data_IF_103646025109
#
_entry.id   IF_103646025109
#
_cell.length_a   1.000
_cell.length_b   1.000
_cell.length_c   1.000
_cell.angle_alpha   90.00
_cell.angle_beta   90.00
_cell.angle_gamma   90.00
#
_symmetry.space_group_name_H-M   'P 1'
#
loop_
_entity.id
_entity.type
_entity.pdbx_description
1 polymer ?
#
# COMPACT_ATOMS: atom_id res chain seq x y z
N UNK A 1 64.02 17.88 -49.39
CA UNK A 1 62.66 17.15 -49.61
C UNK A 1 62.37 17.73 -47.94
N UNK A 2 62.98 17.41 -46.94
CA UNK A 2 62.46 17.16 -45.60
C UNK A 2 62.19 18.82 -44.89
N UNK A 3 63.51 19.68 -45.33
CA UNK A 3 63.20 20.44 -44.70
C UNK A 3 61.49 22.01 -45.30
N UNK A 4 61.44 21.21 -46.27
CA UNK A 4 60.63 22.17 -46.48
C UNK A 4 58.78 21.82 -46.41
N UNK A 5 58.88 20.20 -45.64
CA UNK A 5 57.37 20.11 -44.66
C UNK A 5 57.77 20.66 -43.25
N UNK A 6 58.60 20.93 -42.84
CA UNK A 6 59.35 21.35 -41.35
C UNK A 6 58.41 22.82 -41.79
N UNK A 7 58.78 23.56 -42.02
CA UNK A 7 58.61 24.88 -42.89
C UNK A 7 57.03 25.18 -42.90
N UNK A 8 56.37 24.21 -43.35
CA UNK A 8 54.86 24.10 -43.79
C UNK A 8 54.15 23.77 -42.27
N UNK A 9 54.96 23.18 -41.75
CA UNK A 9 54.34 22.23 -40.27
C UNK A 9 54.71 23.76 -39.18
N UNK A 10 55.49 24.30 -39.29
CA UNK A 10 55.84 25.76 -38.24
C UNK A 10 55.20 26.56 -38.45
N UNK A 11 54.78 26.72 -40.24
CA UNK A 11 53.62 28.48 -40.43
C UNK A 11 52.06 27.43 -40.26
N UNK A 12 51.85 26.48 -40.13
CA UNK A 12 50.35 26.43 -39.91
C UNK A 12 49.54 26.46 -38.08
N UNK A 13 51.28 25.58 -37.21
CA UNK A 13 51.35 26.26 -35.56
C UNK A 13 51.21 27.42 -35.08
N UNK A 14 51.82 28.27 -36.33
CA UNK A 14 52.17 29.72 -35.95
C UNK A 14 50.83 30.20 -35.96
N UNK A 15 49.73 29.81 -36.92
CA UNK A 15 48.84 30.75 -37.88
C UNK A 15 47.28 30.33 -36.86
N UNK A 16 47.76 29.27 -35.65
CA UNK A 16 46.14 28.69 -34.74
C UNK A 16 46.64 29.71 -33.68
N UNK A 17 47.55 30.31 -32.95
CA UNK A 17 48.34 31.32 -32.47
C UNK A 17 47.56 32.79 -32.12
N UNK A 18 46.93 32.95 -33.70
CA UNK A 18 46.30 34.23 -34.11
C UNK A 18 44.77 34.05 -34.00
N UNK A 19 44.23 33.08 -33.58
CA UNK A 19 42.81 33.46 -33.31
C UNK A 19 42.58 34.47 -32.15
N UNK A 20 41.85 35.13 -32.35
CA UNK A 20 41.67 36.68 -31.94
C UNK A 20 41.60 36.45 -30.36
N UNK A 21 41.77 37.47 -29.22
CA UNK A 21 40.54 36.68 -28.11
C UNK A 21 39.39 37.44 -27.95
N UNK A 22 38.75 38.38 -28.86
CA UNK A 22 37.38 38.11 -29.13
C UNK A 22 36.53 36.59 -29.82
N UNK A 23 37.32 36.18 -30.51
CA UNK A 23 36.18 34.78 -30.69
C UNK A 23 36.42 33.95 -29.50
N UNK A 24 37.41 33.78 -29.00
CA UNK A 24 37.42 32.56 -27.02
C UNK A 24 36.34 33.44 -26.46
N UNK A 25 36.32 34.13 -26.60
CA UNK A 25 35.23 35.10 -25.06
C UNK A 25 33.97 35.19 -25.92
N UNK A 26 33.21 34.90 -27.25
CA UNK A 26 32.16 34.75 -27.99
C UNK A 26 31.89 33.36 -27.58
N UNK A 27 32.64 32.45 -27.86
CA UNK A 27 32.60 31.11 -27.28
C UNK A 27 32.35 30.52 -26.32
N UNK A 28 33.22 30.82 -25.29
CA UNK A 28 32.91 30.78 -23.94
C UNK A 28 31.60 31.27 -23.20
N UNK A 29 31.44 32.60 -23.66
CA UNK A 29 29.76 33.14 -23.24
C UNK A 29 28.87 32.21 -24.19
N UNK A 30 28.46 31.12 -25.23
CA UNK A 30 27.76 30.64 -25.32
C UNK A 30 27.21 29.50 -24.78
N UNK A 31 28.29 28.35 -24.21
CA UNK A 31 28.16 27.56 -23.83
C UNK A 31 27.61 27.79 -22.49
N UNK A 32 28.14 28.94 -21.54
CA UNK A 32 27.36 28.89 -20.30
C UNK A 32 25.91 28.95 -20.45
N UNK A 33 25.56 29.63 -21.77
CA UNK A 33 23.97 29.54 -21.89
C UNK A 33 23.13 28.32 -21.97
N UNK A 34 23.85 28.10 -23.01
CA UNK A 34 23.56 26.57 -22.80
C UNK A 34 23.45 25.49 -21.92
N UNK A 35 24.39 25.67 -21.00
CA UNK A 35 24.46 24.87 -19.50
C UNK A 35 22.99 25.32 -18.74
N UNK A 36 22.98 26.54 -18.73
CA UNK A 36 22.27 26.88 -17.81
C UNK A 36 20.25 26.71 -17.97
N UNK A 37 20.38 26.39 -19.44
CA UNK A 37 19.20 26.38 -19.87
C UNK A 37 18.96 25.01 -19.98
N UNK A 38 19.92 24.11 -20.48
CA UNK A 38 19.35 22.47 -20.06
C UNK A 38 19.54 22.39 -18.88
N UNK A 39 20.60 22.78 -17.61
CA UNK A 39 20.11 22.30 -16.28
C UNK A 39 19.03 23.20 -15.73
N UNK A 40 18.13 24.12 -16.31
CA UNK A 40 16.63 24.26 -15.76
C UNK A 40 15.86 22.99 -16.23
N UNK A 41 15.86 22.89 -17.40
CA UNK A 41 14.97 21.85 -17.53
C UNK A 41 15.19 20.44 -16.22
N UNK A 42 16.72 20.33 -16.80
CA UNK A 42 16.97 18.77 -15.52
C UNK A 42 16.68 18.91 -14.32
N UNK A 43 16.51 20.22 -13.82
CA UNK A 43 16.08 20.15 -12.65
C UNK A 43 14.96 20.18 -12.31
N UNK A 44 13.29 20.82 -13.55
CA UNK A 44 12.29 20.60 -12.98
C UNK A 44 11.93 19.04 -13.66
N UNK A 45 12.40 18.34 -14.22
CA UNK A 45 12.38 17.15 -14.66
C UNK A 45 12.35 16.33 -12.85
N UNK A 46 13.80 16.27 -12.50
CA UNK A 46 14.11 15.77 -11.16
C UNK A 46 12.91 16.44 -10.29
N UNK A 47 12.72 17.45 -9.91
CA UNK A 47 11.68 18.15 -8.92
C UNK A 47 10.27 17.14 -9.02
N UNK A 48 10.06 17.44 -10.12
CA UNK A 48 8.79 16.77 -11.01
C UNK A 48 8.82 15.57 -10.46
N UNK A 49 9.56 14.38 -10.97
CA UNK A 49 10.33 13.25 -10.54
C UNK A 49 10.19 12.92 -8.61
N UNK A 50 10.88 13.95 -8.16
CA UNK A 50 10.86 13.75 -6.66
C UNK A 50 8.88 14.09 -6.26
N UNK A 51 8.87 14.94 -7.00
CA UNK A 51 6.91 15.04 -6.32
C UNK A 51 6.51 13.74 -6.65
N UNK A 52 6.30 12.94 -7.45
CA UNK A 52 5.70 12.02 -8.57
C UNK A 52 6.35 10.49 -7.46
N UNK A 53 8.04 10.72 -7.56
CA UNK A 53 8.13 9.67 -6.13
C UNK A 53 7.56 9.96 -4.34
N UNK A 54 7.60 11.06 -4.23
CA UNK A 54 7.04 11.78 -2.88
C UNK A 54 5.55 11.07 -3.05
N UNK A 55 4.56 11.55 -3.78
CA UNK A 55 3.27 11.34 -4.32
C UNK A 55 2.98 9.76 -3.96
N UNK A 56 3.89 9.22 -4.60
CA UNK A 56 4.02 7.64 -4.74
C UNK A 56 3.91 7.52 -3.40
N UNK A 57 5.12 7.43 -2.49
CA UNK A 57 5.30 6.82 -1.29
C UNK A 57 4.05 6.95 0.00
N UNK A 58 3.96 8.05 -0.40
CA UNK A 58 2.35 8.96 0.56
C UNK A 58 1.11 7.75 -0.07
N UNK A 59 0.80 7.88 -1.38
CA UNK A 59 -0.52 6.88 -1.38
C UNK A 59 0.15 5.27 -1.68
N UNK A 60 1.03 5.00 -1.60
CA UNK A 60 1.33 3.52 -2.00
C UNK A 60 0.48 2.47 -1.50
N UNK A 61 0.01 2.80 0.04
CA UNK A 61 -1.06 2.09 0.85
C UNK A 61 -2.15 2.06 0.17
N UNK A 62 -3.03 3.15 -0.31
CA UNK A 62 -4.00 3.32 -1.45
C UNK A 62 -3.93 2.60 -2.67
N UNK A 63 -2.64 2.93 -3.54
CA UNK A 63 -2.10 1.72 -4.38
C UNK A 63 -2.46 0.53 -4.47
N UNK A 64 -1.86 0.34 -3.49
CA UNK A 64 -2.13 -1.71 -2.69
C UNK A 64 -3.83 -1.85 -2.33
N UNK A 65 -4.51 -0.88 -2.05
CA UNK A 65 -5.94 -1.22 -1.31
C UNK A 65 -6.47 -1.52 -2.98
N UNK A 66 -6.44 -0.63 -3.67
CA UNK A 66 -7.10 -0.62 -5.08
C UNK A 66 -6.21 -1.61 -6.40
N UNK A 67 -5.26 -2.34 -5.70
CA UNK A 67 -4.60 -3.27 -6.56
C UNK A 67 -5.53 -4.84 -6.01
N UNK A 68 -5.74 -4.73 -4.51
CA UNK A 68 -5.83 -5.62 -3.55
C UNK A 68 -7.38 -5.90 -4.52
N UNK A 69 -8.25 -5.10 -4.10
CA UNK A 69 -9.59 -5.07 -4.86
C UNK A 69 -9.63 -5.38 -6.52
N UNK A 70 -8.64 -4.76 -7.36
CA UNK A 70 -9.08 -5.27 -8.61
C UNK A 70 -8.42 -7.11 -8.88
N UNK A 71 -7.71 -7.70 -8.02
CA UNK A 71 -7.37 -9.05 -7.77
C UNK A 71 -8.43 -9.59 -7.20
N UNK A 72 -9.02 -8.59 -6.53
CA UNK A 72 -10.47 -9.69 -5.91
C UNK A 72 -11.70 -9.70 -7.12
N UNK A 73 -11.91 -8.56 -7.90
CA UNK A 73 -12.58 -8.24 -8.79
C UNK A 73 -12.60 -9.01 -10.02
N UNK A 74 -11.14 -10.02 -10.09
CA UNK A 74 -10.71 -10.73 -11.30
C UNK A 74 -11.38 -12.30 -10.90
N UNK A 75 -11.34 -12.11 -9.56
CA UNK A 75 -11.18 -13.52 -9.10
C UNK A 75 -13.05 -13.86 -8.83
N UNK A 76 -13.68 -12.80 -8.56
CA UNK A 76 -15.20 -12.52 -8.46
C UNK A 76 -15.54 -12.77 -9.59
N UNK A 77 -15.04 -12.59 -10.60
CA UNK A 77 -15.35 -12.64 -11.87
C UNK A 77 -15.24 -13.84 -12.72
N UNK A 78 -13.72 -14.70 -12.22
CA UNK A 78 -13.80 -15.49 -12.11
C UNK A 78 -14.35 -17.09 -12.25
N UNK A 79 -14.65 -16.94 -10.68
CA UNK A 79 -15.71 -17.71 -10.39
C UNK A 79 -16.95 -17.59 -10.64
N UNK A 80 -17.06 -16.51 -10.92
CA UNK A 80 -19.03 -16.11 -11.55
C UNK A 80 -19.27 -16.63 -12.78
N UNK A 81 -18.18 -16.37 -13.88
CA UNK A 81 -18.17 -17.10 -14.81
C UNK A 81 -18.42 -19.11 -15.10
N UNK A 82 -17.31 -19.62 -14.11
CA UNK A 82 -17.78 -20.84 -13.85
C UNK A 82 -18.73 -21.82 -13.47
N UNK A 83 -19.59 -20.36 -12.07
CA UNK A 83 -20.57 -20.80 -11.56
C UNK A 83 -21.65 -20.75 -13.06
N UNK A 84 -21.59 -19.60 -13.74
CA UNK A 84 -22.43 -19.36 -14.89
C UNK A 84 -22.69 -20.83 -15.70
N UNK A 85 -21.67 -21.19 -15.89
CA UNK A 85 -21.11 -22.32 -16.88
C UNK A 85 -22.46 -23.66 -16.35
N UNK A 86 -21.72 -23.60 -15.07
CA UNK A 86 -22.24 -24.95 -14.35
C UNK A 86 -23.61 -24.68 -14.52
N UNK A 87 -24.60 -23.34 -13.77
CA UNK A 87 -25.74 -23.24 -13.23
C UNK A 87 -26.68 -22.74 -14.51
N UNK A 88 -26.10 -22.25 -15.48
CA UNK A 88 -26.78 -21.69 -16.93
C UNK A 88 -27.88 -20.52 -16.39
N UNK A 89 -27.34 -19.85 -14.96
CA UNK A 89 -27.83 -18.56 -14.67
C UNK A 89 -27.86 -17.14 -15.79
N UNK A 90 -28.22 -15.85 -15.22
CA UNK A 90 -27.74 -14.65 -16.00
C UNK A 90 -26.53 -14.29 -15.33
N UNK A 91 -25.30 -13.60 -16.62
CA UNK A 91 -24.28 -13.13 -15.77
C UNK A 91 -24.67 -12.38 -14.45
N UNK A 92 -25.46 -11.22 -14.24
CA UNK A 92 -25.84 -10.33 -13.19
C UNK A 92 -26.33 -11.03 -11.67
N UNK A 93 -26.85 -13.00 -12.11
CA UNK A 93 -27.12 -12.80 -10.96
C UNK A 93 -26.23 -14.28 -10.21
N UNK A 94 -25.27 -14.36 -11.16
CA UNK A 94 -24.38 -15.00 -11.37
C UNK A 94 -23.24 -14.35 -10.00
N UNK A 95 -22.65 -13.18 -10.46
CA UNK A 95 -22.34 -12.16 -9.75
C UNK A 95 -22.53 -11.68 -8.47
N UNK A 96 -23.56 -11.58 -8.92
CA UNK A 96 -25.04 -11.49 -7.39
C UNK A 96 -24.32 -12.63 -6.04
N UNK A 97 -24.62 -14.00 -6.60
CA UNK A 97 -24.31 -14.81 -5.86
C UNK A 97 -22.74 -15.04 -5.16
N UNK A 98 -21.67 -14.90 -5.70
CA UNK A 98 -20.59 -14.72 -5.61
C UNK A 98 -19.75 -13.89 -4.53
N UNK A 99 -20.49 -12.51 -5.16
CA UNK A 99 -20.39 -11.58 -4.05
C UNK A 99 -20.87 -11.30 -3.07
N UNK A 100 -22.50 -11.90 -3.08
CA UNK A 100 -23.07 -12.22 -1.25
C UNK A 100 -22.34 -13.42 -0.89
N UNK A 101 -22.05 -14.15 -1.40
CA UNK A 101 -21.14 -15.54 -0.67
C UNK A 101 -19.62 -15.05 -0.16
N UNK A 102 -18.94 -13.88 -0.60
CA UNK A 102 -17.70 -13.56 -0.24
C UNK A 102 -17.96 -12.77 0.88
N UNK A 103 -19.15 -11.89 0.86
CA UNK A 103 -19.92 -10.97 1.81
C UNK A 103 -20.22 -11.02 3.72
N UNK A 104 -20.94 -12.57 3.12
CA UNK A 104 -21.45 -13.59 4.30
C UNK A 104 -20.33 -14.66 4.95
N UNK A 105 -19.02 -15.32 4.09
CA UNK A 105 -18.30 -15.27 4.72
C UNK A 105 -17.43 -14.57 5.42
N UNK A 106 -16.94 -12.96 5.09
CA UNK A 106 -16.77 -12.34 5.84
C UNK A 106 -17.09 -11.62 7.11
N UNK A 107 -18.39 -11.74 7.06
CA UNK A 107 -19.52 -11.36 8.09
C UNK A 107 -19.61 -12.75 9.07
N UNK A 108 -19.49 -13.60 8.66
CA UNK A 108 -19.33 -14.80 9.59
C UNK A 108 -17.83 -15.16 10.32
N UNK A 109 -16.90 -14.49 9.48
CA UNK A 109 -15.58 -14.62 10.24
C UNK A 109 -15.45 -13.26 11.29
N UNK A 110 -16.02 -12.39 11.08
CA UNK A 110 -16.39 -11.26 11.96
C UNK A 110 -17.47 -11.56 13.13
N UNK A 111 -18.44 -12.34 12.81
CA UNK A 111 -19.44 -12.98 13.85
C UNK A 111 -18.35 -13.74 14.73
N UNK A 112 -17.34 -14.60 14.10
CA UNK A 112 -16.92 -15.29 15.25
C UNK A 112 -15.66 -15.21 15.68
N UNK A 113 -14.99 -13.64 15.29
CA UNK A 113 -13.72 -13.18 16.20
C UNK A 113 -14.00 -12.37 17.16
N UNK A 114 -15.83 -11.69 16.94
CA UNK A 114 -15.34 -10.47 17.75
C UNK A 114 -15.78 -11.33 18.91
N UNK A 115 -16.42 -12.26 19.87
CA UNK A 115 -16.44 -12.51 20.73
C UNK A 115 -15.78 -13.44 21.29
N UNK A 116 -14.81 -13.71 20.67
CA UNK A 116 -13.17 -14.23 21.61
C UNK A 116 -11.95 -13.04 21.97
N UNK A 117 -12.22 -11.98 20.88
CA UNK A 117 -11.77 -10.88 21.73
C UNK A 117 -12.12 -9.78 22.59
N UNK A 118 -13.64 -9.87 22.73
CA UNK A 118 -14.67 -9.17 23.86
C UNK A 118 -14.13 -10.37 25.20
N UNK A 119 -14.74 -11.37 25.23
CA UNK A 119 -14.16 -11.86 26.29
C UNK A 119 -12.91 -12.27 26.75
N UNK A 120 -11.73 -12.29 25.88
CA UNK A 120 -10.65 -12.07 26.52
C UNK A 120 -9.88 -10.98 27.09
N UNK A 121 -10.59 -9.66 26.44
CA UNK A 121 -10.33 -8.35 27.13
C UNK A 121 -11.25 -8.15 28.27
N UNK A 122 -12.35 -8.70 28.89
CA UNK A 122 -12.84 -8.74 30.16
C UNK A 122 -12.36 -9.56 31.19
N UNK A 123 -11.53 -11.26 30.74
CA UNK A 123 -10.79 -11.74 31.44
C UNK A 123 -9.90 -10.66 31.92
N UNK A 124 -8.82 -10.10 31.02
CA UNK A 124 -8.16 -9.57 31.64
C UNK A 124 -8.25 -7.95 32.28
N UNK A 125 -9.71 -7.60 32.08
CA UNK A 125 -10.11 -5.91 33.14
C UNK A 125 -10.07 -6.43 34.19
N UNK A 126 -10.78 -8.13 34.26
CA UNK A 126 -11.39 -8.54 35.56
C UNK A 126 -10.88 -8.92 36.46
N UNK A 127 -9.50 -9.48 35.80
CA UNK A 127 -8.70 -10.54 36.58
C UNK A 127 -7.31 -9.76 37.15
N UNK A 128 -6.76 -8.56 36.54
CA UNK A 128 -5.88 -7.12 37.08
C UNK A 128 -6.39 -6.88 38.77
N UNK A 129 -7.72 -6.51 38.54
CA UNK A 129 -7.94 -5.81 40.09
C UNK A 129 -8.01 -6.63 41.02
N UNK A 130 -8.13 -7.44 40.46
CA UNK A 130 -8.61 -8.81 41.98
C UNK A 130 -7.26 -9.23 42.02
N UNK A 131 -6.21 -9.61 41.38
CA UNK A 131 -4.82 -9.65 41.76
C UNK A 131 -3.96 -8.49 42.64
N UNK A 132 -4.64 -7.14 42.07
CA UNK A 132 -3.89 -6.06 42.80
C UNK A 132 -4.76 -5.89 44.21
N UNK A 133 -5.87 -6.10 44.38
CA UNK A 133 -7.01 -6.24 45.87
C UNK A 133 -6.33 -7.83 46.65
N UNK A 134 -6.01 -9.10 46.13
CA UNK A 134 -5.15 -9.67 47.37
C UNK A 134 -4.09 -9.48 47.22
N UNK A 135 -3.24 -8.89 46.60
CA UNK A 135 -2.20 -8.50 46.97
C UNK A 135 -1.90 -7.44 48.19
N UNK A 136 -2.76 -6.08 47.59
CA UNK A 136 -3.11 -4.69 49.12
C UNK A 136 -3.49 -5.44 49.92
N UNK A 137 -4.07 -6.60 50.16
CA UNK A 137 -5.16 -7.31 51.92
C UNK A 137 -3.83 -8.40 52.09
N UNK A 138 -3.06 -8.80 51.48
CA UNK A 138 -2.09 -9.15 51.68
C UNK A 138 -1.09 -8.63 52.23
N UNK A 139 -0.46 -7.84 51.80
CA UNK A 139 0.26 -6.75 52.06
C UNK A 139 -0.22 -5.42 53.65
N UNK A 140 -1.36 -5.34 53.52
CA UNK A 140 -1.79 -4.65 54.71
C UNK A 140 -1.76 -5.30 55.86
N UNK A 141 -1.69 -7.11 55.75
CA UNK A 141 -1.95 -7.80 57.22
C UNK A 141 -0.08 -7.60 57.39
N UNK A 142 0.97 -7.30 57.19
CA UNK A 142 2.27 -7.01 57.95
C UNK A 142 2.60 -5.23 58.14
N UNK A 143 2.80 -5.22 59.13
CA UNK A 143 2.98 -3.74 59.66
C UNK A 143 4.01 -3.25 58.82
N UNK A 144 4.88 -3.15 57.64
CA UNK A 144 5.67 -2.83 57.39
C UNK A 144 5.21 -2.09 55.57
N UNK A 145 3.70 -2.58 55.33
CA UNK A 145 2.73 -2.88 54.31
C UNK A 145 1.64 -1.52 53.99
N UNK A 146 1.59 -1.35 55.18
CA UNK A 146 0.71 -0.09 55.53
C UNK A 146 1.76 1.33 55.48
N UNK A 147 2.97 1.13 55.82
CA UNK A 147 3.69 2.26 55.61
C UNK A 147 4.16 2.71 53.79
N UNK A 148 4.17 1.54 53.35
CA UNK A 148 4.64 1.42 51.77
C UNK A 148 3.52 1.65 51.23
N UNK A 149 2.08 1.83 51.61
CA UNK A 149 0.85 1.89 51.04
C UNK A 149 0.60 3.43 50.98
N UNK A 150 1.39 3.97 51.94
CA UNK A 150 1.27 5.47 52.62
C UNK A 150 1.85 6.60 51.75
N UNK A 151 3.35 5.82 51.62
CA UNK A 151 4.70 6.73 50.69
C UNK A 151 4.10 6.18 49.24
N UNK A 152 3.37 5.14 48.52
CA UNK A 152 3.52 4.78 47.45
C UNK A 152 1.43 5.30 47.02
N UNK A 153 1.34 6.65 46.90
CA UNK A 153 -0.02 6.56 46.37
C UNK A 153 -0.54 6.05 45.12
N UNK A 154 0.06 5.01 44.67
CA UNK A 154 -0.31 3.86 43.95
C UNK A 154 -1.86 3.59 43.99
N UNK A 155 -2.52 3.80 44.46
CA UNK A 155 -3.75 3.05 44.59
C UNK A 155 -5.33 3.95 44.64
N UNK A 156 -5.11 5.11 44.15
CA UNK A 156 -5.85 5.97 43.68
C UNK A 156 -5.97 6.96 42.18
N UNK A 157 -4.89 7.18 42.01
CA UNK A 157 -4.33 8.17 40.81
C UNK A 157 -4.03 7.17 39.74
N UNK A 158 -3.21 6.35 40.25
CA UNK A 158 -3.32 5.07 39.01
C UNK A 158 -4.08 4.20 38.89
N UNK A 159 -5.23 3.83 39.96
CA UNK A 159 -6.37 3.07 39.30
C UNK A 159 -7.55 3.89 39.05
N UNK A 160 -7.43 5.23 39.25
CA UNK A 160 -8.14 6.24 38.27
C UNK A 160 -7.79 5.86 36.65
N UNK A 161 -6.51 6.25 36.57
CA UNK A 161 -5.27 6.13 35.23
C UNK A 161 -5.95 5.35 34.26
N UNK A 162 -6.02 3.83 35.19
CA UNK A 162 -6.30 2.62 34.74
C UNK A 162 -7.95 2.90 34.16
N UNK A 163 -8.63 3.17 35.24
CA UNK A 163 -10.30 3.37 34.80
C UNK A 163 -10.61 4.29 33.71
N UNK A 164 -9.85 5.42 33.82
CA UNK A 164 -9.95 6.35 32.91
C UNK A 164 -9.46 5.87 31.96
N UNK A 165 -9.28 4.81 31.20
CA UNK A 165 -8.08 4.39 30.12
C UNK A 165 -7.08 4.91 29.64
N UNK A 166 -6.37 5.30 30.27
CA UNK A 166 -5.20 6.32 29.78
C UNK A 166 -3.87 5.45 29.97
N UNK A 167 -4.33 4.61 30.84
CA UNK A 167 -2.83 3.28 30.91
C UNK A 167 -2.42 2.66 30.13
N UNK A 168 -1.05 2.64 30.01
CA UNK A 168 -0.22 2.39 29.00
C UNK A 168 -0.74 0.67 28.19
N UNK A 169 -1.42 0.39 29.01
CA UNK A 169 -1.50 -1.12 28.37
C UNK A 169 -3.04 -1.28 27.97
N UNK A 170 -4.32 -0.06 28.64
CA UNK A 170 -5.26 0.35 27.59
C UNK A 170 -4.77 0.99 26.29
N UNK A 171 -3.86 1.65 26.28
CA UNK A 171 -3.46 2.05 24.70
C UNK A 171 -2.60 1.35 23.95
N UNK A 172 -1.68 0.18 24.69
CA UNK A 172 -1.77 -1.05 24.05
C UNK A 172 -3.00 -2.12 23.28
N UNK A 173 -3.92 -2.17 24.25
CA UNK A 173 -4.74 -3.00 23.93
C UNK A 173 -6.12 -1.51 23.07
N UNK A 174 -5.71 -0.42 23.20
CA UNK A 174 -6.66 0.16 22.06
C UNK A 174 -6.11 0.51 20.51
N UNK A 175 -4.51 0.56 20.71
CA UNK A 175 -3.77 0.37 19.84
C UNK A 175 -4.30 -1.74 18.70
N UNK A 176 -4.24 -2.26 19.30
CA UNK A 176 -4.57 -3.92 18.89
C UNK A 176 -6.24 -3.69 17.90
N UNK A 177 -6.88 -2.96 19.01
CA UNK A 177 -8.19 -2.84 18.54
C UNK A 177 -8.00 -2.03 17.41
N UNK A 178 -7.79 -0.87 17.48
CA UNK A 178 -7.57 0.10 16.32
C UNK A 178 -6.98 -0.31 15.03
N UNK A 179 -6.16 -0.89 14.85
CA UNK A 179 -5.33 -1.34 13.60
C UNK A 179 -6.28 -2.80 13.48
N UNK A 180 -6.52 -3.78 14.18
CA UNK A 180 -7.78 -4.92 13.85
C UNK A 180 -9.27 -4.12 13.51
N UNK A 181 -9.41 -2.83 14.10
CA UNK A 181 -10.28 -1.88 12.99
C UNK A 181 -9.77 -1.68 11.72
N UNK A 182 -9.05 -1.16 11.97
CA UNK A 182 -8.16 -0.75 10.65
C UNK A 182 -8.24 -1.82 9.48
N UNK A 183 -7.42 -2.88 9.49
CA UNK A 183 -7.51 -3.89 8.92
C UNK A 183 -9.41 -4.61 8.23
N UNK A 184 -9.83 -4.11 9.67
CA UNK A 184 -11.61 -4.58 8.65
C UNK A 184 -12.13 -3.72 7.72
N UNK A 185 -12.10 -2.09 8.26
CA UNK A 185 -11.87 -1.14 7.34
C UNK A 185 -11.68 -1.47 5.63
N UNK A 186 -10.28 -1.94 6.37
CA UNK A 186 -9.42 -1.15 4.67
C UNK A 186 -10.32 -2.74 4.22
N UNK A 187 -10.14 -4.35 4.76
CA UNK A 187 -11.07 -5.30 3.43
C UNK A 187 -12.37 -5.25 3.33
N UNK A 188 -13.41 -4.33 4.17
CA UNK A 188 -14.73 -3.68 4.03
C UNK A 188 -14.37 -2.92 2.48
N UNK A 189 -13.46 -1.90 2.22
CA UNK A 189 -12.91 -0.85 1.51
C UNK A 189 -12.80 -2.55 0.01
N UNK A 190 -11.74 -3.20 0.39
CA UNK A 190 -11.34 -4.09 -0.80
C UNK A 190 -12.71 -4.50 -1.69
N UNK A 191 -13.60 -5.20 -0.56
CA UNK A 191 -14.73 -6.00 -0.96
C UNK A 191 -15.99 -5.50 -1.82
N UNK A 192 -15.98 -4.09 -1.05
CA UNK A 192 -16.60 -3.23 -1.93
C UNK A 192 -16.30 -2.64 -2.90
N UNK A 193 -15.51 -2.24 -2.90
CA UNK A 193 -14.27 -1.39 -4.29
C UNK A 193 -14.40 -2.85 -5.15
N UNK A 194 -13.96 -4.41 -4.95
CA UNK A 194 -13.85 -5.14 -6.03
C UNK A 194 -15.26 -5.52 -6.30
N UNK A 195 -16.22 -5.80 -5.64
CA UNK A 195 -17.60 -6.19 -6.39
C UNK A 195 -18.05 -4.90 -7.25
N UNK A 196 -17.55 -3.67 -6.95
CA UNK A 196 -17.90 -2.74 -7.78
C UNK A 196 -17.35 -2.85 -9.35
N UNK A 197 -15.85 -2.55 -9.00
CA UNK A 197 -15.43 -3.11 -10.50
C UNK A 197 -15.28 -4.67 -11.15
N UNK A 198 -16.17 -5.08 -10.22
CA UNK A 198 -16.59 -6.82 -10.90
C UNK A 198 -17.78 -6.65 -12.07
N UNK A 199 -18.74 -5.65 -10.99
CA UNK A 199 -19.93 -5.71 -11.95
C UNK A 199 -19.51 -5.31 -13.47
N UNK A 200 -18.92 -3.83 -13.76
CA UNK A 200 -18.80 -3.43 -14.91
C UNK A 200 -17.47 -3.41 -15.10
N UNK A 201 -16.97 -4.21 -15.63
CA UNK A 201 -15.33 -3.78 -16.04
C UNK A 201 -15.01 -3.34 -17.31
N UNK A 202 -15.71 -3.23 -17.80
CA UNK A 202 -15.56 -2.68 -19.02
C UNK A 202 -15.97 -1.01 -19.50
N UNK A 203 -16.68 -0.53 -17.97
CA UNK A 203 -16.73 1.18 -17.63
C UNK A 203 -15.33 1.52 -17.24
N UNK A 204 -14.43 0.87 -16.27
CA UNK A 204 -13.17 1.17 -15.95
C UNK A 204 -12.29 0.94 -16.82
N UNK A 205 -12.26 -0.43 -18.08
CA UNK A 205 -11.29 -0.36 -18.84
C UNK A 205 -11.40 0.46 -20.11
N UNK A 206 -12.91 0.79 -20.67
CA UNK A 206 -12.40 2.22 -21.62
C UNK A 206 -12.39 3.21 -20.86
N UNK A 207 -12.31 3.46 -19.61
CA UNK A 207 -12.28 4.76 -19.12
C UNK A 207 -10.45 4.68 -19.22
N UNK A 208 -9.99 3.95 -18.76
CA UNK A 208 -8.45 3.81 -18.66
C UNK A 208 -8.22 4.00 -19.98
N UNK A 209 -8.43 3.06 -21.79
CA UNK A 209 -7.73 3.39 -22.30
C UNK A 209 -8.57 4.49 -23.26
N UNK A 210 -8.95 5.65 -22.47
CA UNK A 210 -9.41 6.71 -22.78
C UNK A 210 -8.26 7.56 -22.80
N UNK A 211 -7.69 7.71 -22.13
CA UNK A 211 -6.25 8.22 -21.32
C UNK A 211 -4.78 8.20 -22.18
N UNK A 212 -4.99 7.23 -23.39
CA UNK A 212 -4.18 6.68 -24.03
C UNK A 212 -5.10 6.91 -25.65
N UNK A 213 -3.67 7.76 -26.55
CA UNK A 213 -3.96 8.18 -27.87
C UNK A 213 -4.71 6.36 -28.82
N UNK A 214 -5.66 7.40 -29.50
CA UNK A 214 -6.20 5.96 -30.22
C UNK A 214 -5.41 4.99 -30.85
N UNK A 215 -4.13 5.66 -31.47
CA UNK A 215 -3.13 4.08 -31.93
C UNK A 215 -2.71 2.93 -30.84
N UNK A 216 -2.70 3.34 -29.56
CA UNK A 216 -1.84 2.56 -28.73
C UNK A 216 -3.46 1.62 -27.85
N UNK A 217 -4.60 2.02 -28.08
CA UNK A 217 -5.83 1.55 -27.42
C UNK A 217 -5.62 0.03 -27.61
N UNK A 218 -5.94 -0.49 -29.05
CA UNK A 218 -5.93 -2.00 -29.50
C UNK A 218 -4.39 -2.92 -28.54
N UNK A 219 -3.38 -2.69 -28.61
CA UNK A 219 -2.45 -3.12 -28.02
C UNK A 219 -2.69 -3.04 -26.77
N UNK A 220 -2.87 -2.15 -25.90
CA UNK A 220 -3.52 -1.97 -24.36
C UNK A 220 -4.35 -3.03 -24.38
N UNK A 221 -5.52 -3.21 -24.71
CA UNK A 221 -6.67 -4.18 -24.48
C UNK A 221 -6.21 -5.48 -24.79
N UNK A 222 -5.37 -5.79 -25.38
CA UNK A 222 -4.64 -7.07 -26.37
C UNK A 222 -3.84 -7.93 -24.83
N UNK A 223 -3.07 -6.57 -23.83
CA UNK A 223 -2.03 -7.11 -23.38
C UNK A 223 -3.03 -7.01 -21.71
N UNK A 224 -4.11 -6.20 -21.01
CA UNK A 224 -5.21 -6.14 -20.65
C UNK A 224 -5.54 -7.67 -20.49
N UNK A 225 -6.10 -8.35 -21.57
CA UNK A 225 -7.10 -9.16 -21.60
C UNK A 225 -6.30 -10.54 -21.69
N UNK A 226 -4.92 -10.38 -21.76
CA UNK A 226 -3.83 -11.50 -21.65
C UNK A 226 -3.17 -11.84 -20.24
N UNK A 227 -3.13 -10.22 -19.45
CA UNK A 227 -2.94 -10.19 -18.24
C UNK A 227 -4.10 -10.91 -17.64
N UNK A 228 -5.46 -10.86 -17.36
CA UNK A 228 -6.39 -11.29 -17.07
C UNK A 228 -6.33 -12.59 -16.91
N UNK A 229 -6.25 -13.11 -17.96
CA UNK A 229 -6.20 -14.85 -18.48
C UNK A 229 -5.29 -15.34 -17.59
N UNK A 230 -4.30 -14.93 -17.50
CA UNK A 230 -2.97 -15.53 -16.75
C UNK A 230 -3.43 -15.40 -15.37
N UNK A 231 -4.11 -14.26 -15.06
CA UNK A 231 -4.15 -14.38 -13.47
C UNK A 231 -5.44 -15.14 -13.55
N UNK A 232 -6.41 -15.01 -13.95
CA UNK A 232 -7.60 -15.96 -13.75
C UNK A 232 -6.63 -17.44 -13.87
N UNK A 233 -5.98 -18.08 -14.86
CA UNK A 233 -5.85 -19.43 -14.78
C UNK A 233 -4.88 -19.58 -13.86
N UNK A 234 -3.75 -18.89 -12.79
CA UNK A 234 -2.98 -18.80 -12.13
C UNK A 234 -3.87 -18.99 -10.63
N UNK A 235 -5.05 -18.35 -10.38
CA UNK A 235 -5.56 -18.02 -9.35
C UNK A 235 -6.29 -19.74 -9.12
N UNK A 236 -6.83 -20.12 -10.18
CA UNK A 236 -7.38 -21.53 -10.10
C UNK A 236 -6.40 -22.25 -9.72
N UNK A 237 -5.58 -22.41 -10.58
CA UNK A 237 -4.71 -23.42 -10.17
C UNK A 237 -4.11 -23.52 -8.95
N UNK A 238 -4.17 -22.26 -8.14
CA UNK A 238 -3.84 -22.36 -6.68
C UNK A 238 -4.69 -22.81 -5.60
N UNK A 239 -5.96 -22.18 -6.29
CA UNK A 239 -6.59 -22.78 -5.55
C UNK A 239 -7.20 -23.91 -5.32
N UNK A 240 -6.94 -24.88 -6.44
CA UNK A 240 -7.13 -26.40 -6.75
C UNK A 240 -5.44 -26.89 -5.92
N UNK A 241 -4.72 -26.50 -5.93
CA UNK A 241 -3.69 -26.60 -5.46
C UNK A 241 -3.43 -26.29 -3.72
N UNK A 242 -4.38 -25.57 -3.30
CA UNK A 242 -4.88 -25.44 -1.68
C UNK A 242 -5.89 -26.39 -1.29
N UNK A 243 -6.94 -26.39 -2.07
CA UNK A 243 -7.84 -27.71 -1.57
C UNK A 243 -6.95 -29.26 -1.46
N UNK A 244 -6.15 -29.58 -2.82
CA UNK A 244 -5.79 -30.86 -2.79
C UNK A 244 -5.08 -31.00 -1.14
N UNK A 245 -3.85 -29.69 -0.86
CA UNK A 245 -3.88 -29.73 0.09
C UNK A 245 -4.15 -30.17 0.99
N UNK A 246 -5.42 -29.35 1.94
CA UNK A 246 -6.64 -29.34 2.54
C UNK A 246 -7.38 -30.33 3.25
N UNK A 247 -7.31 -31.68 2.43
CA UNK A 247 -7.88 -32.51 1.99
C UNK A 247 -7.19 -33.85 2.42
N UNK A 248 -6.12 -33.80 2.70
CA UNK A 248 -4.61 -34.02 2.90
C UNK A 248 -4.39 -34.52 4.28
#
# INVERSE_FOLDING_TARGET
MAIDKLKRWVSFYANDENVSPQSRQLSASGSHLSYAAKAGLTVRFALVAILILLFLWYSFSVLLLVFCAIVLAVLLRAVGMELQRYAHISEGLALGIVASSVVMFLAALIALATPTLVDQAQVLANTIPRAFSTLKQQLSQFGWGQELLIQLDITKTQLLDFLSGQSALFQRLGGVFATTFDVLAATFVIVLMGIYLAAEPGLYINGFLQLFPRHRRPRLEAVLQRSNTMLKGWFIGQLLSMSMLGVL
#
